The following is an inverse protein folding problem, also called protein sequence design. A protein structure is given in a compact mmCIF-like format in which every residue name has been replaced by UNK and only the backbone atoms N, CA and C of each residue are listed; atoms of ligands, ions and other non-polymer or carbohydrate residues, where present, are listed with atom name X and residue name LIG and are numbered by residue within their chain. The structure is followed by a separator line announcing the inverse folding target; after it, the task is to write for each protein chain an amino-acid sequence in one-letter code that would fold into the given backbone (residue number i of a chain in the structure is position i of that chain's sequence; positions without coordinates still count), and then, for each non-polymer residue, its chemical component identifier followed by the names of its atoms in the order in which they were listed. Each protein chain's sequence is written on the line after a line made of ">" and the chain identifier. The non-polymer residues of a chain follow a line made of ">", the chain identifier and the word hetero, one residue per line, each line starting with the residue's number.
data_IF_211544479472
#
_entry.id   IF_211544479472
#
_cell.length_a   1.000
_cell.length_b   1.000
_cell.length_c   1.000
_cell.angle_alpha   90.00
_cell.angle_beta   90.00
_cell.angle_gamma   90.00
#
_symmetry.space_group_name_H-M   'P 1'
#
loop_
_entity.id
_entity.type
_entity.pdbx_description
1 polymer ?
#
# COMPACT_ATOMS: atom_id res chain seq x y z
N UNK A 1 26.89 -11.64 -39.60
CA UNK A 1 26.96 -11.78 -37.62
C UNK A 1 27.24 -10.37 -37.17
N UNK A 2 26.36 -10.32 -36.42
CA UNK A 2 26.77 -8.49 -36.09
C UNK A 2 27.93 -8.63 -34.42
N UNK A 3 28.80 -8.58 -34.45
CA UNK A 3 29.36 -8.15 -32.94
C UNK A 3 29.81 -6.84 -32.38
N UNK A 4 29.56 -7.17 -31.56
CA UNK A 4 29.14 -5.80 -30.62
C UNK A 4 30.28 -5.31 -29.55
N UNK A 5 30.87 -4.23 -29.43
CA UNK A 5 32.21 -4.00 -28.91
C UNK A 5 31.60 -3.62 -27.42
N UNK A 6 31.52 -4.40 -26.29
CA UNK A 6 31.11 -3.84 -25.30
C UNK A 6 31.36 -2.57 -24.30
N UNK A 7 32.45 -2.14 -24.60
CA UNK A 7 33.03 -0.87 -24.03
C UNK A 7 31.95 0.56 -24.83
N UNK A 8 30.79 -0.20 -26.11
CA UNK A 8 30.17 0.62 -26.93
C UNK A 8 28.91 0.65 -26.67
N UNK A 9 28.47 -0.66 -25.62
CA UNK A 9 27.42 -0.42 -25.69
C UNK A 9 26.82 -0.83 -24.13
N UNK A 10 25.40 0.14 -23.80
CA UNK A 10 25.19 0.41 -22.77
C UNK A 10 24.00 -0.25 -22.29
N UNK A 11 23.90 -0.97 -21.39
CA UNK A 11 22.66 -1.93 -20.66
C UNK A 11 21.69 -0.73 -20.60
N UNK A 12 20.23 -0.64 -21.31
CA UNK A 12 19.14 0.02 -21.62
C UNK A 12 18.21 -0.82 -20.81
N UNK A 13 17.16 0.23 -19.63
CA UNK A 13 16.08 -0.35 -19.17
C UNK A 13 16.37 -0.34 -17.33
N UNK A 14 15.51 -0.35 -16.82
CA UNK A 14 15.22 -0.25 -14.85
C UNK A 14 15.85 -1.42 -14.67
N UNK A 15 15.99 -2.14 -15.10
CA UNK A 15 15.67 -3.30 -14.33
C UNK A 15 16.65 -3.93 -13.21
N UNK A 16 17.94 -3.22 -13.04
CA UNK A 16 18.71 -3.51 -11.97
C UNK A 16 18.20 -2.21 -10.67
N UNK A 17 17.73 -1.36 -11.07
CA UNK A 17 17.41 0.31 -10.27
C UNK A 17 16.10 -0.30 -9.80
N UNK A 18 15.44 -1.12 -10.24
CA UNK A 18 14.49 -1.58 -9.40
C UNK A 18 14.49 -1.86 -7.52
N UNK A 19 15.70 -2.61 -7.21
CA UNK A 19 16.12 -3.02 -6.28
C UNK A 19 16.36 -1.60 -5.50
N UNK A 20 16.24 -0.37 -5.57
CA UNK A 20 16.76 0.71 -5.02
C UNK A 20 15.67 1.45 -5.02
N UNK A 21 14.51 1.91 -4.44
CA UNK A 21 13.33 2.23 -4.26
C UNK A 21 13.37 3.77 -4.36
N UNK A 22 14.81 3.87 -3.77
CA UNK A 22 14.82 5.42 -3.35
C UNK A 22 15.38 6.05 -4.99
N UNK A 23 16.16 5.10 -6.16
CA UNK A 23 16.23 6.26 -6.97
C UNK A 23 15.34 6.32 -7.92
N UNK A 24 14.22 4.95 -7.65
CA UNK A 24 13.25 4.59 -8.72
C UNK A 24 12.63 6.17 -8.59
N UNK A 25 12.48 6.12 -7.25
CA UNK A 25 11.36 7.68 -6.73
C UNK A 25 11.49 8.49 -7.02
N UNK A 26 13.12 9.51 -7.35
CA UNK A 26 14.08 10.15 -7.53
C UNK A 26 13.43 10.25 -9.72
N UNK A 27 13.82 9.15 -9.96
CA UNK A 27 13.44 9.15 -11.57
C UNK A 27 11.75 9.19 -11.81
N UNK A 28 11.10 8.44 -11.05
CA UNK A 28 9.47 8.89 -11.06
C UNK A 28 9.22 10.37 -10.68
N UNK A 29 9.64 11.03 -9.99
CA UNK A 29 9.40 12.45 -9.42
C UNK A 29 10.08 13.47 -10.55
N UNK A 30 10.98 13.32 -11.65
CA UNK A 30 11.47 13.58 -12.69
C UNK A 30 10.60 13.43 -13.73
N UNK A 31 10.04 12.11 -14.19
CA UNK A 31 9.11 11.65 -15.07
C UNK A 31 7.72 12.41 -14.61
N UNK A 32 7.17 12.57 -13.66
CA UNK A 32 5.95 12.94 -13.27
C UNK A 32 5.66 14.15 -14.24
N UNK A 33 4.91 14.11 -15.29
CA UNK A 33 4.11 15.55 -15.46
C UNK A 33 2.98 15.83 -15.44
N UNK A 34 2.46 17.18 -15.00
CA UNK A 34 1.38 17.54 -14.76
C UNK A 34 0.37 17.64 -16.21
N UNK A 35 -0.92 17.59 -16.00
CA UNK A 35 -1.48 17.15 -17.19
C UNK A 35 -1.20 18.26 -18.35
N UNK A 36 -0.89 19.72 -17.83
CA UNK A 36 -0.85 20.82 -18.48
C UNK A 36 0.89 20.78 -19.12
N UNK A 37 1.50 20.21 -17.77
CA UNK A 37 3.19 20.32 -18.79
C UNK A 37 3.09 19.06 -20.26
N UNK A 38 2.50 17.75 -19.88
CA UNK A 38 2.32 16.97 -21.21
C UNK A 38 1.46 17.61 -21.88
N UNK A 39 0.43 18.61 -21.86
CA UNK A 39 0.15 19.19 -23.05
C UNK A 39 0.89 20.43 -24.02
N UNK A 40 1.92 21.16 -23.14
CA UNK A 40 2.40 21.71 -23.60
C UNK A 40 3.74 21.31 -24.53
N UNK A 41 4.61 20.24 -24.15
CA UNK A 41 4.85 19.20 -24.80
C UNK A 41 4.83 18.13 -25.67
N UNK A 42 3.28 17.88 -26.03
CA UNK A 42 2.66 17.25 -26.80
C UNK A 42 2.67 18.54 -27.70
N UNK A 43 1.69 19.80 -27.69
CA UNK A 43 1.82 20.72 -28.85
C UNK A 43 3.12 21.59 -29.43
N UNK A 44 4.09 21.39 -28.37
CA UNK A 44 5.51 21.59 -28.64
C UNK A 44 6.33 21.05 -29.69
N UNK A 45 5.63 19.35 -29.61
CA UNK A 45 6.24 18.51 -30.77
C UNK A 45 5.15 18.80 -32.09
N UNK A 46 4.17 18.60 -31.52
CA UNK A 46 3.24 18.76 -33.37
C UNK A 46 3.91 20.37 -33.89
N UNK A 47 4.12 21.18 -33.36
CA UNK A 47 4.85 22.54 -33.76
C UNK A 47 5.79 22.10 -34.25
N UNK A 48 6.92 21.31 -33.79
CA UNK A 48 8.02 21.22 -34.52
C UNK A 48 8.28 20.16 -35.90
N UNK A 49 6.94 19.72 -35.77
CA UNK A 49 6.86 18.29 -36.75
C UNK A 49 6.81 19.54 -37.62
N UNK A 50 5.36 19.95 -37.66
CA UNK A 50 5.09 20.68 -38.81
C UNK A 50 5.45 21.53 -39.06
N UNK A 51 6.88 21.80 -38.40
CA UNK A 51 7.45 23.73 -38.59
C UNK A 51 8.84 23.20 -39.37
N UNK A 52 9.13 21.55 -39.43
CA UNK A 52 9.90 20.86 -40.19
C UNK A 52 10.07 20.41 -41.63
N UNK A 53 10.51 20.86 -42.32
CA UNK A 53 9.97 20.95 -43.89
C UNK A 53 10.27 19.48 -44.13
N UNK A 54 11.34 18.15 -43.80
CA UNK A 54 10.93 17.23 -44.51
C UNK A 54 10.15 16.56 -43.92
N UNK A 55 10.09 16.60 -42.49
CA UNK A 55 8.56 16.30 -41.64
C UNK A 55 7.34 16.36 -42.31
N UNK A 56 7.03 17.52 -42.41
CA UNK A 56 6.16 17.92 -43.80
C UNK A 56 5.56 17.79 -44.71
N UNK A 57 6.67 17.46 -45.62
CA UNK A 57 6.69 17.11 -47.00
C UNK A 57 6.26 15.50 -46.75
N UNK A 58 7.22 14.54 -46.49
CA UNK A 58 6.77 13.10 -45.63
C UNK A 58 5.20 12.91 -45.40
N UNK A 59 4.72 13.82 -44.51
CA UNK A 59 3.22 13.64 -44.49
C UNK A 59 2.29 14.19 -45.12
N UNK A 60 2.60 15.51 -46.41
CA UNK A 60 1.80 15.38 -47.54
C UNK A 60 1.95 14.65 -48.37
N UNK A 61 3.40 13.93 -49.21
CA UNK A 61 3.29 12.87 -49.71
C UNK A 61 2.34 11.83 -49.57
N UNK A 62 2.20 11.09 -48.64
CA UNK A 62 0.86 10.26 -47.29
C UNK A 62 -0.20 11.06 -47.93
N UNK A 63 -0.57 12.13 -48.15
CA UNK A 63 -2.01 12.95 -47.97
C UNK A 63 -2.48 13.32 -46.75
N UNK A 64 -1.32 12.87 -46.12
CA UNK A 64 -2.09 13.57 -44.20
C UNK A 64 -1.16 15.03 -43.97
N UNK A 65 -2.42 15.26 -43.07
CA UNK A 65 -1.93 16.73 -42.31
C UNK A 65 -2.17 16.13 -40.75
N UNK A 66 -1.57 16.46 -40.15
CA UNK A 66 -1.48 17.05 -38.60
C UNK A 66 -2.59 18.04 -37.79
N UNK A 67 -3.34 17.78 -37.14
CA UNK A 67 -3.85 18.89 -36.33
C UNK A 67 -2.60 19.58 -35.24
N UNK A 68 -2.98 20.25 -35.36
CA UNK A 68 -2.13 21.45 -33.70
C UNK A 68 -2.65 20.93 -32.61
N UNK A 69 -3.59 20.24 -32.32
CA UNK A 69 -4.52 19.99 -30.99
C UNK A 69 -4.42 19.35 -30.97
N UNK A 70 -4.83 18.36 -29.11
CA UNK A 70 -5.73 17.38 -28.87
C UNK A 70 -6.73 17.14 -29.57
N UNK A 71 -7.44 15.87 -29.68
CA UNK A 71 -8.33 15.44 -30.43
C UNK A 71 -9.23 15.54 -28.94
N UNK A 72 -10.57 16.48 -28.97
CA UNK A 72 -11.24 16.79 -28.15
C UNK A 72 -12.31 15.73 -28.46
N UNK A 73 -12.67 15.00 -26.90
CA UNK A 73 -13.73 14.12 -27.11
C UNK A 73 -14.80 14.75 -26.01
N UNK A 74 -16.73 14.13 -26.24
CA UNK A 74 -17.36 13.96 -25.31
C UNK A 74 -16.95 13.13 -24.23
N UNK A 75 -17.27 13.53 -22.72
CA UNK A 75 -16.82 12.51 -21.60
C UNK A 75 -18.15 12.77 -20.93
N UNK A 76 -18.69 11.78 -19.70
CA UNK A 76 -19.31 12.17 -19.13
C UNK A 76 -18.69 11.77 -17.34
N UNK A 77 -18.95 12.59 -16.66
CA UNK A 77 -18.90 12.36 -15.40
C UNK A 77 -20.10 11.78 -14.42
N UNK A 78 -19.35 10.55 -13.98
CA UNK A 78 -20.25 9.30 -13.41
C UNK A 78 -20.85 10.11 -11.63
N UNK A 79 -22.14 10.12 -11.34
CA UNK A 79 -22.42 10.30 -9.90
C UNK A 79 -21.73 9.83 -8.82
N UNK A 80 -21.58 10.82 -7.61
CA UNK A 80 -20.64 9.85 -7.14
C UNK A 80 -21.89 8.77 -6.25
N UNK A 81 -21.50 7.98 -5.93
CA UNK A 81 -21.75 7.00 -4.78
C UNK A 81 -21.77 7.03 -3.54
N UNK A 82 -22.80 6.55 -2.98
CA UNK A 82 -22.99 6.66 -1.42
C UNK A 82 -22.34 5.23 -0.81
N UNK A 83 -21.32 6.12 0.41
CA UNK A 83 -20.82 5.16 1.22
C UNK A 83 -21.19 4.67 2.67
N UNK A 84 -21.83 3.36 2.38
CA UNK A 84 -22.60 2.82 3.94
C UNK A 84 -21.84 2.12 4.59
N UNK A 85 -21.58 2.39 6.17
CA UNK A 85 -21.24 1.59 7.40
C UNK A 85 -22.11 1.18 8.07
N UNK A 86 -22.29 0.65 8.98
CA UNK A 86 -23.37 0.00 9.86
C UNK A 86 -24.23 0.88 10.58
N UNK A 87 -24.18 1.99 10.65
CA UNK A 87 -25.09 2.78 11.20
C UNK A 87 -25.46 4.07 10.12
N UNK A 88 -24.24 4.69 9.04
CA UNK A 88 -24.35 6.01 8.73
C UNK A 88 -23.85 5.56 7.22
N UNK A 89 -24.28 6.32 6.68
CA UNK A 89 -24.13 6.31 4.96
C UNK A 89 -23.98 8.06 4.73
N UNK A 90 -22.85 8.31 3.95
CA UNK A 90 -22.80 9.05 3.26
C UNK A 90 -21.80 9.37 2.09
N UNK A 91 -21.96 10.37 1.12
CA UNK A 91 -20.89 10.56 0.13
C UNK A 91 -19.73 11.14 0.65
N UNK A 92 -19.17 10.65 -0.79
CA UNK A 92 -17.61 11.38 -0.44
C UNK A 92 -17.69 12.69 -0.82
N UNK A 93 -16.56 13.56 0.11
CA UNK A 93 -16.13 14.60 -0.37
C UNK A 93 -15.48 14.42 -1.81
N UNK A 94 -15.31 15.93 -2.33
CA UNK A 94 -14.78 16.54 -3.71
C UNK A 94 -13.23 15.64 -4.27
N UNK A 95 -12.42 15.26 -2.93
CA UNK A 95 -11.46 14.48 -3.30
C UNK A 95 -11.61 13.05 -3.15
N UNK A 96 -12.75 12.45 -2.95
CA UNK A 96 -13.24 10.92 -3.34
C UNK A 96 -12.67 10.25 -2.07
N UNK A 97 -12.09 11.03 -0.79
CA UNK A 97 -11.59 10.12 -0.33
C UNK A 97 -13.00 10.08 1.35
N UNK A 98 -12.62 8.80 2.02
CA UNK A 98 -13.08 8.46 3.20
C UNK A 98 -12.85 8.07 4.22
N UNK A 99 -11.78 8.01 4.21
CA UNK A 99 -10.86 7.40 5.67
C UNK A 99 -10.95 8.27 7.01
N UNK A 100 -11.56 9.35 7.28
CA UNK A 100 -11.76 9.88 8.37
C UNK A 100 -13.29 9.11 8.90
N UNK A 101 -13.54 9.28 8.18
CA UNK A 101 -15.20 8.56 8.33
C UNK A 101 -15.15 6.87 8.52
N UNK A 102 -14.62 6.35 7.89
CA UNK A 102 -14.10 4.75 8.08
C UNK A 102 -13.47 4.53 9.37
N UNK A 103 -12.68 5.44 9.94
CA UNK A 103 -11.60 5.03 10.57
C UNK A 103 -12.29 5.66 12.30
N UNK A 104 -13.50 6.57 12.42
CA UNK A 104 -14.14 6.92 13.27
C UNK A 104 -15.71 6.55 13.09
N UNK A 105 -16.26 6.22 12.64
CA UNK A 105 -17.27 5.04 13.31
C UNK A 105 -17.42 3.58 12.54
N UNK A 106 -18.33 2.85 13.45
CA UNK A 106 -18.53 1.19 12.99
C UNK A 106 -18.79 0.51 11.78
N UNK A 107 -17.86 -0.84 11.39
CA UNK A 107 -17.77 -1.01 9.63
C UNK A 107 -18.86 -2.10 10.08
N UNK A 108 -19.43 -2.11 8.52
CA UNK A 108 -20.40 -2.88 8.08
C UNK A 108 -20.41 -4.16 9.20
N UNK A 109 -19.08 -5.17 8.84
CA UNK A 109 -19.25 -6.03 10.17
C UNK A 109 -17.85 -5.67 10.52
N UNK A 110 -17.14 -5.42 12.17
CA UNK A 110 -16.51 -5.78 12.59
C UNK A 110 -15.92 -6.92 13.58
N UNK A 111 -15.13 -7.63 13.50
CA UNK A 111 -14.70 -9.14 13.43
C UNK A 111 -13.87 -8.36 15.16
N UNK A 112 -14.13 -9.08 16.30
CA UNK A 112 -13.71 -9.05 17.64
C UNK A 112 -12.14 -10.04 17.05
N UNK A 113 -11.09 -9.64 17.97
CA UNK A 113 -10.24 -10.35 18.23
C UNK A 113 -9.55 -10.97 19.72
N UNK A 114 -9.98 -12.04 20.65
CA UNK A 114 -9.79 -12.42 21.69
C UNK A 114 -8.28 -13.08 21.99
N UNK A 115 -7.89 -13.91 21.32
CA UNK A 115 -6.94 -14.44 21.45
C UNK A 115 -5.68 -14.21 20.23
N UNK A 116 -4.49 -13.16 20.05
CA UNK A 116 -3.48 -12.87 19.32
C UNK A 116 -1.95 -12.56 19.83
N UNK A 117 -1.49 -13.30 18.50
CA UNK A 117 0.35 -13.34 19.23
C UNK A 117 0.31 -11.83 18.88
N UNK A 118 1.34 -11.14 19.18
CA UNK A 118 2.28 -9.80 18.90
C UNK A 118 3.81 -10.76 19.24
N UNK A 119 4.90 -10.48 18.00
CA UNK A 119 5.86 -10.94 18.11
C UNK A 119 7.10 -10.02 17.57
N UNK A 120 7.73 -9.59 18.57
CA UNK A 120 8.86 -8.21 18.06
C UNK A 120 9.97 -8.47 18.55
N UNK A 121 11.24 -7.77 18.23
CA UNK A 121 12.73 -7.74 18.51
C UNK A 121 12.89 -7.04 19.83
N UNK A 122 13.57 -7.34 20.95
CA UNK A 122 13.95 -6.71 22.41
C UNK A 122 13.94 -5.09 22.25
N UNK A 123 14.71 -4.72 21.16
CA UNK A 123 14.62 -3.03 21.05
C UNK A 123 13.71 -2.71 20.63
N UNK A 124 12.78 -3.41 20.29
CA UNK A 124 11.37 -2.79 20.28
C UNK A 124 10.29 -2.68 21.04
N UNK A 125 10.50 -2.92 22.26
CA UNK A 125 9.93 -3.59 22.88
C UNK A 125 9.14 -1.85 23.61
N UNK A 126 9.46 -0.89 23.62
CA UNK A 126 8.94 0.24 23.39
C UNK A 126 8.07 0.89 22.59
N UNK A 127 8.41 0.55 21.27
CA UNK A 127 7.43 0.84 20.07
C UNK A 127 6.36 -0.24 20.17
N UNK A 128 6.23 -1.56 20.44
CA UNK A 128 5.41 -2.92 20.26
C UNK A 128 4.65 -2.04 22.02
N UNK A 129 4.80 -1.44 23.01
CA UNK A 129 4.01 -0.85 23.83
C UNK A 129 3.24 0.09 23.83
N UNK A 130 3.94 1.39 22.99
CA UNK A 130 2.69 2.48 22.14
C UNK A 130 2.05 2.10 20.81
N UNK A 131 2.20 0.63 20.25
CA UNK A 131 1.72 -0.03 19.37
C UNK A 131 0.07 -0.40 20.33
N UNK A 132 0.24 -1.11 21.20
CA UNK A 132 -1.04 -1.82 22.50
C UNK A 132 -1.47 -0.78 22.68
N UNK A 133 -0.89 0.35 23.03
CA UNK A 133 -1.52 1.76 24.37
C UNK A 133 -2.48 2.02 22.83
N UNK A 134 -1.83 2.32 21.91
CA UNK A 134 -2.64 2.85 20.45
C UNK A 134 -3.63 2.16 20.17
N UNK A 135 -3.84 0.56 20.15
CA UNK A 135 -4.87 -0.06 19.68
C UNK A 135 -5.82 -0.08 20.21
N UNK A 136 -5.80 -0.21 22.07
CA UNK A 136 -6.69 -0.44 22.79
C UNK A 136 -7.86 1.02 22.70
N UNK A 137 -7.09 2.49 22.50
CA UNK A 137 -7.70 3.65 22.45
C UNK A 137 -8.24 3.66 20.98
N UNK A 138 -8.18 2.95 20.11
CA UNK A 138 -8.56 3.16 18.45
C UNK A 138 -9.63 2.04 18.48
N UNK A 139 -9.45 0.78 19.00
CA UNK A 139 -9.90 -0.01 18.10
C UNK A 139 -11.81 0.18 18.38
N UNK A 140 -11.89 0.82 19.48
CA UNK A 140 -13.82 0.90 20.19
C UNK A 140 -14.63 1.43 19.02
N UNK A 141 -13.37 2.59 18.56
CA UNK A 141 -14.34 3.50 17.58
C UNK A 141 -15.07 3.18 16.26
N UNK A 142 -13.93 2.22 16.11
CA UNK A 142 -14.14 1.11 14.49
C UNK A 142 -15.15 0.25 14.84
N UNK A 143 -16.08 -0.30 16.14
CA UNK A 143 -16.80 -1.16 16.45
C UNK A 143 -15.73 -2.14 16.92
N UNK A 144 -14.64 -2.43 16.74
CA UNK A 144 -14.05 -3.79 17.30
C UNK A 144 -13.30 -3.56 18.77
N UNK A 145 -13.27 -5.17 19.18
CA UNK A 145 -12.81 -5.28 19.77
C UNK A 145 -11.28 -5.94 19.62
N UNK A 146 -10.22 -5.51 20.63
CA UNK A 146 -9.00 -6.17 21.28
C UNK A 146 -8.76 -6.87 22.29
N UNK A 147 -8.57 -8.33 22.28
CA UNK A 147 -8.17 -8.85 23.53
C UNK A 147 -6.38 -8.52 23.91
N UNK A 148 -5.88 -8.59 25.10
CA UNK A 148 -4.93 -8.59 25.45
C UNK A 148 -3.89 -9.71 24.75
N UNK A 149 -2.93 -9.05 23.94
CA UNK A 149 -1.90 -10.42 22.95
C UNK A 149 -1.09 -11.14 24.05
N UNK A 150 -0.95 -12.16 23.52
CA UNK A 150 0.15 -12.92 23.75
C UNK A 150 1.23 -12.20 23.04
N UNK A 151 2.47 -12.05 23.95
CA UNK A 151 3.49 -10.94 23.81
C UNK A 151 4.70 -12.06 23.85
N UNK A 152 5.57 -12.33 22.94
CA UNK A 152 6.70 -13.19 21.95
C UNK A 152 8.19 -12.09 22.05
N UNK A 153 8.44 -12.00 22.80
CA UNK A 153 10.32 -11.43 22.91
C UNK A 153 10.81 -12.29 22.12
N UNK A 154 11.27 -11.41 20.99
CA UNK A 154 12.71 -11.94 20.27
C UNK A 154 13.81 -11.47 20.75
N UNK A 155 15.38 -12.76 20.76
CA UNK A 155 16.39 -12.06 21.16
C UNK A 155 17.33 -11.44 20.19
N UNK A 156 17.07 -11.64 19.23
CA UNK A 156 17.72 -10.95 17.78
C UNK A 156 16.68 -11.11 16.80
N UNK A 157 16.84 -10.49 15.35
CA UNK A 157 16.22 -10.15 14.41
C UNK A 157 16.46 -10.92 12.71
N UNK A 158 17.10 -12.22 13.28
CA UNK A 158 17.89 -13.20 12.29
C UNK A 158 16.06 -13.97 11.72
N UNK A 159 16.11 -14.54 10.71
CA UNK A 159 14.26 -14.57 10.18
C UNK A 159 14.61 -16.30 10.81
N UNK A 160 15.63 -17.20 11.54
CA UNK A 160 15.15 -18.58 11.96
C UNK A 160 14.59 -18.01 13.43
N UNK A 161 14.80 -16.61 14.13
CA UNK A 161 14.55 -16.12 15.70
C UNK A 161 12.96 -16.35 15.35
N UNK A 162 12.55 -15.43 14.42
CA UNK A 162 10.95 -14.95 13.91
C UNK A 162 10.14 -16.24 13.49
N UNK A 163 10.85 -17.30 12.82
CA UNK A 163 9.74 -18.57 12.32
C UNK A 163 9.68 -19.24 13.41
N UNK A 164 10.80 -19.64 14.17
CA UNK A 164 11.21 -20.37 15.50
C UNK A 164 10.33 -20.06 16.51
N UNK A 165 10.05 -19.15 16.55
CA UNK A 165 9.44 -18.26 18.21
C UNK A 165 7.84 -18.26 17.63
N UNK A 166 7.64 -17.81 16.24
CA UNK A 166 6.23 -17.69 16.20
C UNK A 166 5.65 -19.53 16.17
N UNK A 167 6.42 -20.14 15.52
CA UNK A 167 5.49 -21.68 15.00
C UNK A 167 5.57 -22.31 16.67
N UNK A 168 6.63 -22.14 17.50
CA UNK A 168 6.28 -22.58 18.85
C UNK A 168 5.30 -21.72 19.38
N UNK A 169 5.29 -20.58 19.33
CA UNK A 169 4.28 -19.42 20.48
C UNK A 169 2.66 -20.55 19.30
N UNK A 170 2.63 -20.72 18.24
CA UNK A 170 1.26 -20.97 17.85
C UNK A 170 1.06 -22.55 18.01
N UNK A 171 2.31 -23.41 17.96
CA UNK A 171 1.99 -24.94 18.63
C UNK A 171 1.50 -24.95 19.75
N UNK A 172 1.65 -24.26 20.89
CA UNK A 172 1.58 -24.16 22.54
C UNK A 172 0.24 -23.79 22.20
N UNK A 173 -0.45 -23.30 21.97
CA UNK A 173 -2.25 -22.56 22.09
C UNK A 173 -3.06 -23.14 21.11
N UNK A 174 -4.13 -23.38 22.05
CA UNK A 174 -5.29 -24.01 21.08
C UNK A 174 -6.06 -22.85 20.19
N UNK A 175 -5.93 -22.07 19.87
CA UNK A 175 -6.16 -20.96 18.93
C UNK A 175 -5.71 -19.56 19.09
N UNK A 176 -4.86 -18.93 18.11
CA UNK A 176 -4.73 -18.14 17.73
C UNK A 176 -4.75 -17.20 16.54
N UNK A 177 -5.92 -16.25 16.78
CA UNK A 177 -7.00 -15.81 15.53
C UNK A 177 -5.83 -15.21 14.87
N UNK A 178 -4.70 -14.33 15.07
CA UNK A 178 -4.18 -12.93 14.54
C UNK A 178 -2.79 -13.20 15.07
N UNK A 179 -1.84 -13.35 14.05
CA UNK A 179 -0.39 -12.91 14.15
C UNK A 179 -0.14 -11.39 14.15
N UNK A 180 0.65 -10.50 14.33
CA UNK A 180 1.10 -9.42 14.38
C UNK A 180 2.75 -9.29 14.90
N UNK A 181 3.04 -9.20 13.63
CA UNK A 181 4.80 -8.86 13.94
C UNK A 181 5.29 -7.95 13.61
N UNK A 182 6.17 -6.82 14.63
CA UNK A 182 6.76 -6.03 14.08
C UNK A 182 8.15 -6.40 14.11
N UNK A 183 8.33 -5.78 12.62
CA UNK A 183 9.73 -5.69 12.10
C UNK A 183 10.72 -4.60 11.69
N UNK A 184 12.21 -4.79 11.77
CA UNK A 184 12.88 -3.49 11.63
C UNK A 184 12.54 -3.22 10.24
N UNK A 185 13.43 -1.65 9.78
CA UNK A 185 13.42 -1.29 8.47
C UNK A 185 13.99 -1.98 7.63
N UNK A 186 13.36 -2.26 6.06
CA UNK A 186 14.34 -3.02 4.79
C UNK A 186 14.37 -4.47 4.74
N UNK A 187 13.20 -5.31 5.47
CA UNK A 187 13.15 -6.64 5.84
C UNK A 187 12.02 -7.59 4.99
N UNK A 188 12.74 -7.36 3.82
CA UNK A 188 11.40 -8.15 3.30
C UNK A 188 11.63 -9.62 3.18
N UNK A 189 12.66 -10.28 3.17
CA UNK A 189 12.90 -11.39 3.56
C UNK A 189 12.34 -12.13 4.76
N UNK A 190 12.17 -11.20 5.56
CA UNK A 190 11.69 -12.14 6.94
C UNK A 190 9.85 -11.54 6.78
N UNK A 191 9.91 -10.47 6.27
CA UNK A 191 8.20 -10.38 5.37
C UNK A 191 8.13 -11.44 4.49
N UNK A 192 8.72 -12.11 3.85
CA UNK A 192 8.36 -13.02 3.10
C UNK A 192 8.30 -14.44 3.57
N UNK A 193 9.04 -14.73 4.72
CA UNK A 193 9.49 -15.55 5.38
C UNK A 193 8.09 -16.50 6.59
N UNK A 194 7.95 -15.25 6.70
CA UNK A 194 6.25 -14.65 8.04
C UNK A 194 5.26 -15.04 7.06
N UNK A 195 5.20 -14.68 5.68
CA UNK A 195 4.21 -14.98 5.02
C UNK A 195 3.76 -16.24 4.51
N UNK A 196 5.18 -16.81 3.93
CA UNK A 196 5.15 -18.23 3.62
C UNK A 196 4.85 -19.78 5.02
N UNK A 197 5.46 -19.06 6.00
CA UNK A 197 5.21 -19.76 7.67
C UNK A 197 3.23 -19.60 7.34
N UNK A 198 2.59 -18.50 7.85
CA UNK A 198 1.29 -18.41 8.23
C UNK A 198 0.68 -18.31 6.93
N UNK A 199 1.09 -18.23 5.67
CA UNK A 199 -0.26 -19.19 4.62
C UNK A 199 0.09 -20.79 4.08
N UNK A 200 1.44 -21.04 4.05
CA UNK A 200 1.41 -22.28 3.49
C UNK A 200 1.39 -23.30 4.91
N UNK A 201 2.13 -23.19 5.98
CA UNK A 201 2.45 -24.22 7.10
C UNK A 201 1.43 -24.27 8.20
N UNK A 202 1.49 -22.86 8.93
CA UNK A 202 0.68 -22.67 9.83
C UNK A 202 -0.29 -21.43 9.16
N UNK A 203 -1.67 -22.48 8.87
CA UNK A 203 -2.32 -21.20 8.72
C UNK A 203 -3.12 -20.26 10.00
N UNK A 204 -2.70 -19.14 9.61
CA UNK A 204 -3.02 -17.76 10.63
C UNK A 204 -3.28 -16.49 10.12
N UNK A 205 -4.05 -15.52 9.86
CA UNK A 205 -3.79 -14.11 9.54
C UNK A 205 -3.12 -13.95 10.02
N UNK A 206 -1.89 -12.96 9.34
CA UNK A 206 -0.91 -12.04 9.72
C UNK A 206 -0.71 -10.93 9.30
N UNK A 207 -0.55 -9.87 10.24
CA UNK A 207 0.08 -8.47 10.06
C UNK A 207 1.22 -8.21 10.35
N UNK A 208 2.19 -7.95 9.22
CA UNK A 208 3.42 -7.84 9.34
C UNK A 208 3.41 -6.02 9.67
N UNK A 209 4.19 -5.31 10.37
CA UNK A 209 4.34 -3.91 10.84
C UNK A 209 6.08 -3.31 10.68
N UNK A 210 6.18 -2.63 9.59
CA UNK A 210 7.82 -1.98 10.06
C UNK A 210 7.58 -0.75 10.82
N UNK A 211 8.78 -1.79 11.62
CA UNK A 211 9.07 -0.17 13.14
C UNK A 211 9.19 1.46 12.14
N UNK A 212 9.57 1.38 11.10
CA UNK A 212 9.55 2.67 10.68
C UNK A 212 8.31 3.98 10.52
N UNK A 213 7.54 2.91 10.23
CA UNK A 213 5.89 3.31 9.64
C UNK A 213 5.19 3.74 11.54
N UNK A 214 5.61 3.42 12.28
CA UNK A 214 5.49 3.63 13.35
C UNK A 214 5.93 5.04 14.19
N UNK A 215 7.08 4.88 13.36
CA UNK A 215 8.12 5.73 14.39
C UNK A 215 8.02 7.48 13.72
N UNK A 216 8.01 8.54 14.56
CA UNK A 216 8.17 9.90 14.26
C UNK A 216 6.85 10.50 15.20
N UNK A 217 5.94 11.68 14.89
CA UNK A 217 5.42 12.61 15.75
C UNK A 217 3.94 11.20 16.43
N UNK A 218 3.31 11.52 17.65
CA UNK A 218 2.33 10.45 18.23
C UNK A 218 1.11 10.64 17.66
N UNK A 219 0.88 11.56 16.74
CA UNK A 219 -0.12 11.14 15.75
C UNK A 219 0.07 10.77 14.58
N UNK A 220 1.08 10.10 14.09
CA UNK A 220 1.65 9.06 13.04
C UNK A 220 0.92 7.75 13.85
N UNK A 221 1.68 7.18 14.44
CA UNK A 221 1.06 5.88 15.11
C UNK A 221 -0.64 5.56 14.84
N UNK A 222 -1.01 6.45 15.74
CA UNK A 222 -2.76 6.27 15.69
C UNK A 222 -3.22 6.57 14.19
N UNK A 223 -2.60 7.03 13.21
CA UNK A 223 -3.40 6.92 11.51
C UNK A 223 -2.88 5.47 11.57
N UNK A 224 -1.51 4.66 11.66
CA UNK A 224 -1.05 3.78 10.99
C UNK A 224 -1.57 2.46 11.70
N UNK A 225 -2.55 2.96 13.03
CA UNK A 225 -3.28 1.99 14.01
C UNK A 225 -4.45 1.85 13.27
N UNK A 226 -5.24 2.71 12.95
CA UNK A 226 -6.23 3.06 12.31
C UNK A 226 -5.86 2.05 11.18
N UNK A 227 -5.69 1.79 10.10
CA UNK A 227 -5.18 1.43 8.83
C UNK A 227 -4.70 0.08 9.23
N UNK A 228 -3.95 -0.42 10.09
CA UNK A 228 -3.98 -1.94 10.68
C UNK A 228 -5.27 -2.54 11.45
N UNK A 229 -5.61 -1.40 12.06
CA UNK A 229 -7.09 -2.21 12.41
C UNK A 229 -8.22 -2.67 11.42
N UNK A 230 -7.83 -1.72 10.40
CA UNK A 230 -9.11 -1.97 9.05
C UNK A 230 -8.66 -3.21 8.49
N UNK A 231 -7.02 -3.33 7.74
CA UNK A 231 -6.66 -4.22 7.90
C UNK A 231 -7.02 -5.65 8.36
N UNK A 232 -6.91 -5.83 9.31
CA UNK A 232 -7.14 -6.95 10.37
C UNK A 232 -8.34 -7.59 10.76
N UNK A 233 -9.14 -6.39 10.40
CA UNK A 233 -10.51 -6.63 10.36
C UNK A 233 -11.02 -7.17 8.85
N UNK A 234 -10.27 -6.60 7.68
CA UNK A 234 -10.78 -7.28 6.26
C UNK A 234 -10.37 -8.91 6.73
N UNK A 235 -8.94 -9.04 6.80
CA UNK A 235 -8.35 -10.20 7.21
C UNK A 235 -9.30 -11.51 7.87
N UNK A 236 -9.99 -11.10 8.79
CA UNK A 236 -10.72 -11.63 9.55
C UNK A 236 -12.08 -12.04 8.79
N UNK A 237 -12.35 -11.17 7.72
CA UNK A 237 -13.64 -11.70 6.58
C UNK A 237 -14.76 -10.12 7.33
N UNK A 238 -14.19 -9.61 7.78
CA UNK A 238 -14.70 -8.00 8.64
C UNK A 238 -15.18 -7.47 6.70
N UNK A 239 -15.93 -6.39 6.78
CA UNK A 239 -16.55 -5.55 5.68
C UNK A 239 -16.51 -4.35 6.43
N UNK A 240 -15.89 -3.19 6.22
CA UNK A 240 -15.26 -1.48 6.46
C UNK A 240 -16.45 -1.13 6.03
N UNK A 241 -16.95 -1.07 4.58
CA UNK A 241 -17.81 -0.41 4.19
C UNK A 241 -18.54 -0.93 2.68
N UNK A 242 -19.40 -0.49 2.60
CA UNK A 242 -20.55 -1.24 1.38
C UNK A 242 -20.58 0.32 -0.30
N UNK A 243 -21.17 0.19 -1.16
CA UNK A 243 -21.86 0.72 -2.01
C UNK A 243 -23.56 0.02 -2.57
N UNK A 244 -24.29 0.79 -2.48
CA UNK A 244 -25.35 0.24 -3.12
C UNK A 244 -25.12 -0.63 -4.69
N UNK A 245 -25.60 -1.78 -4.69
CA UNK A 245 -25.21 -2.09 -6.22
C UNK A 245 -26.47 -3.08 -6.73
N UNK A 246 -26.80 -2.04 -7.67
CA UNK A 246 -28.71 -2.34 -7.81
C UNK A 246 -28.53 -3.98 -8.63
N UNK A 247 -29.17 -5.25 -7.90
CA UNK A 247 -29.29 -6.71 -8.18
C UNK A 247 -30.55 -6.22 -9.54
#
# INVERSE_FOLDING_TARGET
>A
MVVLVPELTFLTGLSDTQKNSRMVKEVMWEMMQSPRQHYLRLTSLLKQIRDNPEASRELERWGLHLDMDICRTQGHILPSERINLRHRSFFPEEDLSWHREVTKEVSISAISVNSWLLVYPKRLQQLAKDLLAAVKSTCGAMGMWMGQPMVQELRDESIESYIRSIRSSLGSQEKVQLLVCITPRNRDDVYGAIKKLCCVQVPVPSQVINAQSLMGHPGKIRSVVQKVLLQINCKLGGQLWGVDIPL
#
